data_IF_689573950903
#
_entry.id   IF_689573950903
#
_cell.length_a   1.000
_cell.length_b   1.000
_cell.length_c   1.000
_cell.angle_alpha   90.00
_cell.angle_beta   90.00
_cell.angle_gamma   90.00
#
_symmetry.space_group_name_H-M   'P 1'
#
loop_
_entity.id
_entity.type
_entity.pdbx_description
1 polymer ?
#
# COMPACT_ATOMS: atom_id res chain seq x y z
N UNK A 1 3.51 9.13 -7.24
CA UNK A 1 3.35 8.39 -6.15
C UNK A 1 2.27 7.33 -6.01
N UNK A 2 1.28 7.71 -6.67
CA UNK A 2 -0.16 7.16 -6.41
C UNK A 2 -0.21 5.64 -7.36
N UNK A 3 0.24 5.73 -8.35
CA UNK A 3 0.62 4.74 -8.95
C UNK A 3 1.81 3.65 -8.56
N UNK A 4 2.65 3.94 -8.30
CA UNK A 4 3.11 3.00 -6.84
C UNK A 4 2.69 2.51 -5.75
N UNK A 5 1.59 3.24 -5.30
CA UNK A 5 1.30 3.03 -4.33
C UNK A 5 0.13 2.04 -4.42
N UNK A 6 -0.69 1.93 -5.32
CA UNK A 6 -1.83 0.90 -6.13
C UNK A 6 -0.98 -0.06 -6.66
N UNK A 7 0.26 -0.10 -7.06
CA UNK A 7 1.03 -1.48 -7.55
C UNK A 7 1.19 -2.40 -6.26
N UNK A 8 2.04 -1.33 -4.98
CA UNK A 8 2.33 -2.05 -3.76
C UNK A 8 0.94 -2.48 -3.22
N UNK A 9 -0.41 -1.45 -3.35
CA UNK A 9 -1.15 -2.40 -2.62
C UNK A 9 -2.08 -3.57 -3.25
N UNK A 10 -2.00 -3.52 -4.82
CA UNK A 10 -2.58 -5.22 -5.19
C UNK A 10 -1.39 -6.11 -5.12
N UNK A 11 -0.17 -6.04 -5.26
CA UNK A 11 1.03 -6.79 -4.35
C UNK A 11 0.55 -7.67 -2.88
N UNK A 12 0.76 -6.48 -1.90
CA UNK A 12 -0.03 -6.94 -0.81
C UNK A 12 -1.12 -7.94 -0.78
N UNK A 13 -2.36 -7.50 -1.87
CA UNK A 13 -3.08 -8.31 -1.55
C UNK A 13 -2.74 -9.50 -2.60
N UNK A 14 -2.27 -9.72 -3.20
CA UNK A 14 -2.57 -10.94 -4.05
C UNK A 14 -0.91 -12.09 -2.81
N UNK A 15 -0.76 -11.15 -2.37
CA UNK A 15 0.10 -12.33 -1.24
C UNK A 15 -0.40 -12.50 0.08
N UNK A 16 -1.88 -11.69 -0.05
CA UNK A 16 -2.77 -13.05 1.41
C UNK A 16 -3.57 -14.36 0.71
N UNK A 17 -3.41 -14.30 -1.00
CA UNK A 17 -3.59 -15.26 -1.30
C UNK A 17 -2.51 -16.64 -1.64
N UNK A 18 -0.99 -16.50 -0.92
CA UNK A 18 -0.26 -17.05 -1.18
C UNK A 18 -0.61 -18.49 -0.16
N UNK A 19 -0.24 -19.79 -0.22
CA UNK A 19 -0.07 -20.34 0.96
C UNK A 19 0.61 -20.93 1.72
N UNK A 20 1.58 -19.59 2.28
CA UNK A 20 2.58 -19.65 3.05
C UNK A 20 1.99 -19.36 4.21
N UNK A 21 2.27 -19.86 5.50
CA UNK A 21 2.16 -19.51 6.35
C UNK A 21 3.19 -18.93 7.46
N UNK A 22 2.97 -17.93 8.08
CA UNK A 22 3.72 -17.64 9.27
C UNK A 22 4.44 -15.90 8.59
N UNK A 23 5.15 -15.44 7.96
CA UNK A 23 5.54 -14.30 7.84
C UNK A 23 5.03 -13.60 6.68
N UNK A 24 4.97 -14.10 5.61
CA UNK A 24 4.37 -13.81 4.93
C UNK A 24 3.06 -12.84 4.89
N UNK A 25 2.29 -13.46 5.68
CA UNK A 25 0.90 -12.74 5.50
C UNK A 25 1.58 -11.78 6.17
N UNK A 26 1.76 -11.09 7.44
CA UNK A 26 2.48 -10.33 8.31
C UNK A 26 2.77 -9.22 7.22
N UNK A 27 3.73 -9.71 6.14
CA UNK A 27 4.59 -8.93 5.18
C UNK A 27 3.53 -8.02 4.22
N UNK A 28 2.71 -8.79 3.78
CA UNK A 28 1.74 -8.38 2.71
C UNK A 28 0.17 -7.65 3.83
N UNK A 29 -0.11 -7.35 5.18
CA UNK A 29 -0.48 -6.55 5.99
C UNK A 29 0.23 -5.42 6.03
N UNK A 30 1.86 -5.07 6.46
CA UNK A 30 2.39 -4.67 6.12
C UNK A 30 2.95 -3.93 5.10
N UNK A 31 2.74 -3.87 3.71
CA UNK A 31 2.86 -3.64 2.49
C UNK A 31 1.43 -2.73 2.19
N UNK A 32 0.25 -3.40 2.39
CA UNK A 32 -0.77 -3.29 2.28
C UNK A 32 -1.71 -1.80 3.38
N UNK A 33 -0.99 -1.97 4.63
CA UNK A 33 -0.95 -0.70 5.53
C UNK A 33 0.38 0.97 5.06
N UNK A 34 1.18 0.46 4.46
CA UNK A 34 2.36 1.00 3.98
C UNK A 34 1.63 1.80 2.42
N UNK A 35 1.11 1.25 2.17
CA UNK A 35 0.45 1.75 0.56
C UNK A 35 -1.12 2.56 0.62
N UNK A 36 -1.58 2.47 1.33
CA UNK A 36 -2.37 3.30 2.00
C UNK A 36 -1.60 4.29 2.56
N UNK A 37 -1.47 4.45 3.40
CA UNK A 37 -0.72 5.79 3.84
C UNK A 37 -0.07 6.63 2.91
N UNK A 38 0.70 6.09 2.17
CA UNK A 38 1.50 6.37 1.11
C UNK A 38 0.39 7.19 0.28
N UNK A 39 -0.79 6.58 -0.32
CA UNK A 39 -2.25 6.96 -0.82
C UNK A 39 -2.65 7.65 -0.57
N UNK A 40 -2.51 8.27 1.14
CA UNK A 40 -3.66 9.46 1.39
C UNK A 40 -2.51 10.68 1.42
N UNK A 41 -1.38 10.15 1.69
CA UNK A 41 -0.47 11.54 2.08
C UNK A 41 -0.34 12.23 0.98
N UNK A 42 -0.33 10.90 -0.45
CA UNK A 42 -0.22 11.63 -1.57
C UNK A 42 -1.09 12.59 -2.26
N UNK A 43 -2.58 11.96 -1.65
CA UNK A 43 -4.18 12.75 -1.74
C UNK A 43 -3.97 13.91 -1.57
N UNK A 44 -3.14 13.71 -0.12
CA UNK A 44 -2.90 15.11 0.86
C UNK A 44 -2.40 16.09 0.43
N UNK A 45 -0.88 15.75 0.02
CA UNK A 45 -0.40 17.04 -0.71
C UNK A 45 -0.83 17.22 -2.30
N UNK A 46 -1.34 16.33 -2.91
CA UNK A 46 -2.18 16.80 -4.44
C UNK A 46 -3.42 17.90 -3.98
N UNK A 47 -3.91 17.57 -3.25
CA UNK A 47 -5.62 18.83 -2.69
C UNK A 47 -4.47 20.04 -2.32
N UNK A 48 -3.70 20.22 -1.04
CA UNK A 48 -3.10 21.25 -0.14
C UNK A 48 -2.84 22.27 -1.19
N UNK A 49 -3.97 23.48 -1.38
CA UNK A 49 -3.59 24.45 -2.08
C UNK A 49 -1.78 25.14 -1.97
N UNK A 50 -1.26 24.88 -3.17
CA UNK A 50 0.22 25.87 -3.09
C UNK A 50 0.21 27.42 -2.79
N UNK A 51 0.44 27.49 -1.70
CA UNK A 51 0.95 29.04 -1.37
C UNK A 51 1.88 29.62 -2.07
#
# INVERSE_FOLDING_TARGET
MLIAAAVVLVIGIVLLFTPWDGLIPVLAWVLIVASITLGAITLFFSRAPRS
#
